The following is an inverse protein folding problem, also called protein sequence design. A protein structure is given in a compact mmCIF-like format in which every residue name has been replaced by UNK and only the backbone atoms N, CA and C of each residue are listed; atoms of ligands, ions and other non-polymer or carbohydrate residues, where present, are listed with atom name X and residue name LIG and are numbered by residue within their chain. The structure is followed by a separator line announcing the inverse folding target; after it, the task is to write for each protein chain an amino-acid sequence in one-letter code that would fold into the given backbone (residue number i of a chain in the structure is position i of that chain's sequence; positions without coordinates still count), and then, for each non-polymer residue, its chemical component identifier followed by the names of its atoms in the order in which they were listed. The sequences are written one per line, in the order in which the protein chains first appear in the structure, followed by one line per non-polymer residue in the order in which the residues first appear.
data_IF_030089432317
#
_entry.id   IF_030089432317
#
_cell.length_a   1.000
_cell.length_b   1.000
_cell.length_c   1.000
_cell.angle_alpha   90.00
_cell.angle_beta   90.00
_cell.angle_gamma   90.00
#
_symmetry.space_group_name_H-M   'P 1'
#
loop_
_entity.id
_entity.type
_entity.pdbx_description
1 polymer ?
#
# COMPACT_ATOMS: atom_id res chain seq x y z
N UNK A 1 12.35 21.24 -1.32
CA UNK A 1 11.96 20.50 -2.60
C UNK A 1 10.38 20.74 -2.54
N UNK A 2 9.71 21.49 -2.98
CA UNK A 2 8.38 21.99 -3.06
C UNK A 2 7.93 20.41 -3.60
N UNK A 3 6.49 20.16 -2.74
CA UNK A 3 5.44 19.13 -3.28
C UNK A 3 4.97 19.68 -4.50
N UNK A 4 5.41 18.96 -5.65
CA UNK A 4 4.68 19.30 -6.86
C UNK A 4 3.28 19.14 -6.49
N UNK A 5 2.37 19.71 -7.01
CA UNK A 5 1.15 19.74 -6.96
C UNK A 5 1.14 18.19 -7.84
N UNK A 6 -0.44 17.61 -7.34
CA UNK A 6 -1.24 16.53 -8.51
C UNK A 6 -1.18 16.93 -10.14
N UNK A 7 -1.73 18.04 -9.76
CA UNK A 7 -2.15 19.20 -11.22
C UNK A 7 -0.95 19.43 -11.99
N UNK A 8 0.47 19.27 -11.49
CA UNK A 8 1.40 20.03 -12.48
C UNK A 8 2.13 18.61 -13.32
N UNK A 9 1.70 17.49 -12.65
CA UNK A 9 2.54 16.65 -13.54
C UNK A 9 1.96 15.63 -14.60
N UNK A 10 2.44 15.53 -15.29
CA UNK A 10 2.20 14.78 -16.50
C UNK A 10 1.59 13.59 -16.74
N UNK A 11 0.60 13.29 -17.76
CA UNK A 11 -0.25 11.98 -18.01
C UNK A 11 0.12 10.45 -17.58
N UNK A 12 1.86 11.09 -18.03
CA UNK A 12 2.85 9.57 -18.02
C UNK A 12 3.13 9.62 -16.95
N UNK A 13 3.21 10.12 -16.22
CA UNK A 13 4.28 10.44 -14.56
C UNK A 13 2.91 9.88 -14.04
N UNK A 14 1.79 10.26 -13.84
CA UNK A 14 0.76 9.86 -13.21
C UNK A 14 0.30 8.68 -13.76
N UNK A 15 0.31 7.89 -14.26
CA UNK A 15 0.55 6.58 -15.04
C UNK A 15 1.73 5.95 -14.45
N UNK A 16 2.82 6.00 -14.41
CA UNK A 16 4.13 5.72 -13.83
C UNK A 16 3.71 5.29 -12.95
N UNK A 17 3.54 6.69 -11.37
CA UNK A 17 3.26 6.61 -9.88
C UNK A 17 2.46 5.66 -10.12
N UNK A 18 0.92 5.47 -10.36
CA UNK A 18 0.25 4.38 -10.09
C UNK A 18 0.37 3.10 -10.62
N UNK A 19 0.94 2.49 -11.55
CA UNK A 19 1.71 1.60 -11.89
C UNK A 19 2.69 1.25 -10.55
N UNK A 20 3.31 2.02 -9.76
CA UNK A 20 4.61 1.71 -9.14
C UNK A 20 3.67 1.58 -7.83
N UNK A 21 2.79 2.61 -7.38
CA UNK A 21 1.78 2.48 -6.25
C UNK A 21 1.26 0.81 -6.44
N UNK A 22 0.68 0.47 -7.58
CA UNK A 22 0.05 -1.07 -7.45
C UNK A 22 0.85 -2.19 -6.92
N UNK A 23 2.36 -2.08 -7.49
CA UNK A 23 3.40 -2.95 -7.07
C UNK A 23 3.31 -3.15 -5.58
N UNK A 24 3.53 -1.47 -5.06
CA UNK A 24 4.05 -1.79 -3.49
C UNK A 24 2.83 -2.22 -3.26
N UNK A 25 1.31 -1.94 -3.24
CA UNK A 25 0.50 -2.75 -2.59
C UNK A 25 0.39 -4.27 -2.81
N UNK A 26 1.05 -4.82 -3.95
CA UNK A 26 1.69 -5.99 -4.05
C UNK A 26 2.29 -6.53 -3.17
N UNK A 27 3.61 -6.08 -3.10
CA UNK A 27 4.45 -6.42 -2.15
C UNK A 27 3.91 -6.23 -0.48
N UNK A 28 3.45 -5.33 -0.33
CA UNK A 28 2.83 -4.73 1.20
C UNK A 28 1.89 -6.16 1.44
N UNK A 29 0.84 -6.44 0.56
CA UNK A 29 0.03 -8.02 0.51
C UNK A 29 0.46 -9.10 0.90
N UNK A 30 1.97 -9.76 0.09
CA UNK A 30 2.79 -10.38 0.13
C UNK A 30 3.38 -10.49 1.56
N UNK A 31 3.65 -9.38 2.10
CA UNK A 31 4.63 -9.06 3.78
C UNK A 31 3.58 -10.06 4.33
N UNK A 32 2.04 -8.71 4.24
CA UNK A 32 0.96 -9.81 5.53
C UNK A 32 0.35 -11.04 5.06
N UNK A 33 0.71 -11.77 4.06
CA UNK A 33 0.01 -12.75 3.58
C UNK A 33 1.87 -13.91 4.00
N UNK A 34 2.79 -13.57 4.53
CA UNK A 34 3.75 -14.22 4.61
C UNK A 34 3.84 -14.17 6.25
N UNK A 35 3.64 -13.05 7.12
CA UNK A 35 4.05 -12.96 8.20
C UNK A 35 2.43 -13.63 8.90
N UNK A 36 1.23 -13.33 8.22
CA UNK A 36 -0.02 -14.14 8.65
C UNK A 36 0.26 -15.70 8.74
N UNK A 37 0.66 -16.35 7.41
CA UNK A 37 1.52 -18.15 7.64
C UNK A 37 2.26 -18.11 8.68
N UNK A 38 3.63 -17.55 8.71
CA UNK A 38 4.21 -17.47 10.01
C UNK A 38 3.80 -17.64 11.39
N UNK A 39 2.56 -16.51 12.10
CA UNK A 39 1.84 -16.96 13.11
C UNK A 39 1.16 -17.61 12.92
N UNK A 40 0.37 -18.18 11.89
CA UNK A 40 -0.35 -18.89 11.68
C UNK A 40 0.39 -20.91 12.48
N UNK A 41 1.44 -20.83 11.34
CA UNK A 41 2.78 -21.80 12.13
C UNK A 41 3.25 -21.73 13.50
N UNK A 42 3.50 -20.79 14.12
CA UNK A 42 4.14 -20.43 15.35
C UNK A 42 2.83 -20.31 16.76
N UNK A 43 1.95 -20.27 16.21
CA UNK A 43 0.13 -20.79 17.06
C UNK A 43 0.70 -21.94 16.75
N UNK A 44 0.49 -23.10 15.63
CA UNK A 44 0.09 -24.21 15.98
C UNK A 44 1.52 -25.15 16.63
N UNK A 45 2.38 -24.50 16.82
CA UNK A 45 3.62 -24.97 17.89
C UNK A 45 2.92 -24.55 19.48
N UNK A 46 2.10 -23.88 20.00
CA UNK A 46 2.53 -23.05 20.92
C UNK A 46 3.57 -21.63 21.28
N UNK A 47 4.35 -21.98 19.98
CA UNK A 47 5.39 -21.21 20.54
C UNK A 47 5.28 -19.93 19.99
N UNK A 48 3.83 -19.23 20.38
CA UNK A 48 4.07 -17.34 20.84
C UNK A 48 4.31 -17.69 21.90
N UNK A 49 5.59 -17.24 22.67
CA UNK A 49 6.05 -16.05 23.35
C UNK A 49 5.53 -14.87 23.19
N UNK A 50 5.62 -14.46 24.60
CA UNK A 50 5.04 -13.31 24.78
C UNK A 50 4.95 -11.68 24.36
N UNK A 51 5.28 -11.52 23.30
CA UNK A 51 6.04 -10.61 22.27
C UNK A 51 4.97 -10.09 21.09
N UNK A 52 3.83 -9.32 22.49
CA UNK A 52 3.03 -9.01 21.83
C UNK A 52 2.82 -7.79 20.69
N UNK A 53 4.19 -7.31 20.93
CA UNK A 53 4.48 -5.76 20.07
C UNK A 53 4.69 -6.53 18.45
N UNK A 54 5.72 -7.89 18.11
CA UNK A 54 5.49 -8.57 17.30
C UNK A 54 4.35 -9.38 16.61
N UNK A 55 3.57 -9.52 17.58
CA UNK A 55 2.20 -10.14 16.64
C UNK A 55 1.21 -9.15 16.41
N UNK A 56 1.05 -8.12 17.00
CA UNK A 56 -0.24 -7.06 17.04
C UNK A 56 0.66 -5.71 16.36
N UNK A 57 1.80 -5.35 16.46
CA UNK A 57 2.01 -3.94 16.31
C UNK A 57 1.99 -3.95 14.96
N UNK A 58 3.22 -4.77 14.33
CA UNK A 58 3.82 -5.16 12.92
C UNK A 58 2.44 -5.51 11.93
N UNK A 59 1.66 -6.39 12.11
CA UNK A 59 0.64 -6.16 11.09
C UNK A 59 -0.28 -5.17 11.03
N UNK A 60 -0.47 -4.63 12.05
CA UNK A 60 -0.85 -3.43 12.52
C UNK A 60 -0.39 -2.02 11.30
N UNK A 61 0.71 -1.98 11.16
CA UNK A 61 1.77 -0.99 10.65
C UNK A 61 1.67 -1.00 9.33
N UNK A 62 1.55 -2.36 8.70
CA UNK A 62 1.44 -3.10 7.20
C UNK A 62 0.11 -2.62 6.92
N UNK A 63 -0.72 -2.97 7.97
CA UNK A 63 -2.66 -2.32 7.19
C UNK A 63 -1.97 -0.97 7.09
N UNK A 64 -2.02 0.09 8.05
CA UNK A 64 -1.88 1.28 7.90
C UNK A 64 -0.91 1.98 6.53
N UNK A 65 0.17 1.14 6.02
CA UNK A 65 1.29 1.64 4.98
C UNK A 65 0.22 1.46 3.97
N UNK A 66 -0.74 -0.09 3.89
CA UNK A 66 -1.14 -0.47 3.12
C UNK A 66 -2.84 0.88 2.59
N UNK A 67 -3.10 1.19 3.38
CA UNK A 67 -4.27 2.17 3.57
C UNK A 67 -3.71 3.60 2.81
N UNK A 68 -2.36 4.03 3.28
CA UNK A 68 -1.72 5.46 2.71
C UNK A 68 -1.09 4.89 1.25
N UNK A 69 -0.53 4.06 1.05
CA UNK A 69 -0.60 3.69 -0.57
C UNK A 69 -1.65 3.47 -1.19
N UNK A 70 -2.56 2.47 -1.08
CA UNK A 70 -4.24 3.06 -0.98
C UNK A 70 -4.49 4.23 -1.76
N UNK A 71 -4.48 5.13 -0.57
CA UNK A 71 -5.17 6.61 -0.82
C UNK A 71 -4.55 7.41 -1.99
N UNK A 72 -3.27 7.63 -1.77
CA UNK A 72 -2.24 8.23 -2.74
C UNK A 72 -2.64 7.41 -4.46
N UNK A 73 -3.30 6.16 -4.20
CA UNK A 73 -3.09 5.42 -5.57
C UNK A 73 -4.88 5.94 -6.19
N UNK A 74 -6.00 6.00 -5.34
CA UNK A 74 -6.82 6.65 -5.64
C UNK A 74 -7.11 7.74 -5.86
N UNK A 75 -6.66 8.66 -5.04
CA UNK A 75 -6.21 10.13 -5.67
C UNK A 75 -5.92 9.92 -6.80
N UNK A 76 -4.70 9.52 -7.42
CA UNK A 76 -4.22 9.83 -8.59
C UNK A 76 -4.96 9.05 -9.91
N UNK A 77 -5.42 7.76 -9.46
CA UNK A 77 -6.21 7.25 -10.53
C UNK A 77 -7.78 8.46 -10.60
N UNK A 78 -8.49 8.76 -9.91
CA UNK A 78 -9.52 10.28 -9.95
C UNK A 78 -9.03 11.17 -10.75
N UNK A 79 -7.53 11.71 -10.72
CA UNK A 79 -6.79 12.31 -11.35
C UNK A 79 -6.69 12.01 -12.85
N UNK A 80 -6.31 11.29 -12.80
CA UNK A 80 -6.49 10.57 -13.94
C UNK A 80 -7.92 10.49 -15.21
N UNK A 81 -8.75 9.66 -14.53
CA UNK A 81 -10.11 9.97 -14.94
C UNK A 81 -10.79 10.99 -15.05
N UNK A 82 -9.98 11.67 -14.54
CA UNK A 82 -10.77 13.39 -14.67
C UNK A 82 -9.85 14.28 -15.94
N UNK A 83 -8.96 14.04 -16.40
CA UNK A 83 -8.18 14.18 -17.22
C UNK A 83 -8.76 14.14 -18.64
N UNK A 84 -9.24 12.26 -18.72
CA UNK A 84 -9.63 11.69 -19.38
C UNK A 84 -11.04 12.29 -20.15
N UNK A 85 -11.46 12.30 -19.10
CA UNK A 85 -12.81 13.03 -19.31
C UNK A 85 -13.17 14.32 -19.89
N UNK A 86 -12.19 15.45 -19.54
CA UNK A 86 -11.93 16.60 -20.39
C UNK A 86 -11.36 16.66 -21.49
N UNK A 87 -10.94 15.84 -22.25
CA UNK A 87 -10.11 15.48 -23.16
C UNK A 87 -11.05 14.80 -24.81
N UNK A 88 -12.63 14.56 -23.94
CA UNK A 88 -13.38 13.69 -24.43
C UNK A 88 -14.70 15.23 -24.74
#
# INVERSE_FOLDING_TARGET
MAKKKLADQTTEELKAQEKKLKVILLVLLAFILAFGGTMVYLMSKDEIGSNMLMTTVVPMIFIVLSFIVSTKRNLISNELRNRDHKQT
#
